data_IF_854838806577
#
_entry.id   IF_854838806577
#
_cell.length_a   1.000
_cell.length_b   1.000
_cell.length_c   1.000
_cell.angle_alpha   90.00
_cell.angle_beta   90.00
_cell.angle_gamma   90.00
#
_symmetry.space_group_name_H-M   'P 1'
#
loop_
_entity.id
_entity.type
_entity.pdbx_description
1 polymer ?
#
# COMPACT_ATOMS: atom_id res chain seq x y z
N UNK A 1 15.27 20.44 -9.74
CA UNK A 1 16.97 20.53 -10.53
C UNK A 1 16.22 20.32 -12.22
N UNK A 2 17.40 20.53 -13.03
CA UNK A 2 17.13 20.08 -14.36
C UNK A 2 17.32 18.47 -14.24
N UNK A 3 16.88 17.98 -14.91
CA UNK A 3 15.93 16.42 -15.31
C UNK A 3 17.22 16.00 -16.82
N UNK A 4 18.03 14.99 -16.62
CA UNK A 4 18.78 14.46 -18.09
C UNK A 4 17.84 13.56 -18.32
N UNK A 5 17.22 13.22 -19.12
CA UNK A 5 16.44 12.26 -20.12
C UNK A 5 17.37 11.42 -20.96
N UNK A 6 17.39 10.22 -20.19
CA UNK A 6 18.00 8.82 -20.95
C UNK A 6 16.98 8.04 -21.66
N UNK A 7 17.72 7.17 -22.61
CA UNK A 7 17.27 5.67 -22.86
C UNK A 7 17.72 4.83 -23.34
N UNK A 8 18.01 3.48 -23.36
CA UNK A 8 18.89 2.74 -24.29
C UNK A 8 18.78 1.75 -25.43
N UNK A 9 19.74 1.57 -25.50
CA UNK A 9 19.42 0.77 -27.35
C UNK A 9 18.76 -0.41 -27.39
N UNK A 10 18.41 -0.62 -25.83
CA UNK A 10 17.02 -2.03 -26.26
C UNK A 10 15.52 -1.26 -26.77
N UNK A 11 15.36 -0.79 -25.69
CA UNK A 11 14.13 0.31 -25.90
C UNK A 11 14.05 1.30 -27.36
N UNK A 12 14.96 1.19 -28.12
CA UNK A 12 15.12 2.31 -29.32
C UNK A 12 14.70 0.83 -30.51
N UNK A 13 15.48 -0.26 -30.21
CA UNK A 13 15.38 -1.36 -30.91
C UNK A 13 13.99 -2.00 -30.99
N UNK A 14 13.17 -2.10 -29.84
CA UNK A 14 11.83 -2.48 -29.25
C UNK A 14 10.50 -1.23 -30.21
N UNK A 15 11.28 -0.08 -30.21
CA UNK A 15 10.46 0.28 -30.51
C UNK A 15 10.14 0.84 -32.17
N UNK A 16 11.53 -0.31 -32.54
CA UNK A 16 11.62 0.05 -34.49
C UNK A 16 10.63 -1.61 -34.72
N UNK A 17 10.89 -2.45 -33.67
CA UNK A 17 10.15 -3.64 -33.82
C UNK A 17 8.72 -3.89 -33.61
N UNK A 18 8.00 -2.84 -33.39
CA UNK A 18 6.52 -2.54 -32.69
C UNK A 18 6.15 -1.63 -34.42
N UNK A 19 7.08 -1.44 -34.89
CA UNK A 19 6.84 -0.75 -36.78
C UNK A 19 6.32 0.90 -36.35
N UNK A 20 5.20 1.17 -37.66
CA UNK A 20 5.20 2.67 -38.14
C UNK A 20 4.21 3.28 -36.93
N UNK A 21 3.33 2.29 -36.23
CA UNK A 21 2.55 3.06 -35.35
C UNK A 21 3.42 3.95 -33.92
N UNK A 22 4.20 3.04 -33.92
CA UNK A 22 5.35 3.56 -32.73
C UNK A 22 6.62 5.19 -33.34
N UNK A 23 6.30 4.51 -34.08
CA UNK A 23 7.80 5.49 -34.93
C UNK A 23 7.66 7.13 -34.72
N UNK A 24 7.00 7.86 -34.30
CA UNK A 24 6.68 9.18 -33.49
C UNK A 24 7.43 8.87 -32.19
N UNK A 25 7.61 8.09 -31.49
CA UNK A 25 8.20 7.48 -29.77
C UNK A 25 9.54 7.09 -30.39
N UNK A 26 9.72 6.50 -31.01
CA UNK A 26 11.01 6.25 -31.62
C UNK A 26 11.71 7.58 -31.99
N UNK A 27 11.53 8.55 -32.64
CA UNK A 27 12.23 9.72 -33.33
C UNK A 27 12.87 10.54 -32.33
N UNK A 28 11.52 10.23 -31.27
CA UNK A 28 11.59 11.21 -29.65
C UNK A 28 12.64 10.64 -28.78
N UNK A 29 12.66 9.35 -29.02
CA UNK A 29 13.57 8.47 -28.07
C UNK A 29 15.13 8.49 -28.72
N UNK A 30 15.32 8.36 -29.80
CA UNK A 30 16.50 8.94 -30.04
C UNK A 30 17.16 10.35 -30.27
N UNK A 31 15.93 11.20 -29.41
CA UNK A 31 17.49 12.80 -29.08
C UNK A 31 17.52 12.97 -27.33
N UNK A 32 17.11 11.26 -27.00
CA UNK A 32 17.48 11.41 -25.53
C UNK A 32 19.29 11.14 -25.52
N UNK A 33 19.95 11.02 -23.94
CA UNK A 33 21.21 10.68 -24.27
C UNK A 33 21.02 8.63 -24.30
N UNK A 34 21.86 8.14 -25.31
CA UNK A 34 21.62 6.63 -25.08
C UNK A 34 22.66 6.25 -24.10
N UNK A 35 22.05 5.28 -22.97
CA UNK A 35 23.38 4.98 -22.48
C UNK A 35 22.88 3.34 -22.46
N UNK A 36 24.68 3.05 -22.39
CA UNK A 36 25.34 1.72 -22.74
C UNK A 36 24.51 0.55 -21.36
N UNK A 37 23.60 -0.56 -22.19
CA UNK A 37 23.52 -1.77 -21.32
C UNK A 37 24.17 -2.73 -21.95
N UNK A 38 23.90 -3.64 -20.71
CA UNK A 38 24.83 -5.33 -21.07
C UNK A 38 24.49 -5.76 -22.23
N UNK A 39 23.02 -5.51 -22.64
CA UNK A 39 22.36 -6.35 -23.87
C UNK A 39 23.22 -5.52 -25.86
N UNK A 40 23.95 -4.89 -25.44
CA UNK A 40 24.67 -4.45 -26.77
C UNK A 40 24.25 -5.51 -28.31
N UNK A 41 25.10 -6.59 -27.75
CA UNK A 41 24.81 -7.51 -28.73
C UNK A 41 23.46 -8.02 -28.87
N UNK A 42 23.07 -8.33 -28.24
CA UNK A 42 21.00 -9.44 -28.25
C UNK A 42 20.87 -8.37 -27.46
N UNK A 43 19.87 -7.85 -28.24
CA UNK A 43 18.85 -6.51 -27.62
C UNK A 43 17.64 -7.51 -27.36
N UNK A 44 17.42 -7.12 -26.03
CA UNK A 44 16.10 -7.62 -25.08
C UNK A 44 15.21 -6.56 -25.42
N UNK A 45 13.81 -6.77 -24.44
CA UNK A 45 12.32 -6.19 -24.46
C UNK A 45 13.45 -4.41 -23.66
N UNK A 46 12.63 -3.46 -23.34
CA UNK A 46 13.01 -2.49 -23.00
C UNK A 46 12.64 -2.69 -21.76
N UNK A 47 11.50 -3.68 -21.08
CA UNK A 47 11.21 -3.65 -19.67
C UNK A 47 12.73 -4.80 -19.03
N UNK A 48 12.90 -5.33 -19.63
CA UNK A 48 14.23 -6.68 -19.04
C UNK A 48 15.24 -5.72 -18.85
N UNK A 49 15.77 -4.66 -19.95
CA UNK A 49 16.81 -4.34 -20.38
C UNK A 49 16.77 -3.09 -18.71
N UNK A 50 15.78 -2.40 -18.57
CA UNK A 50 15.49 -1.55 -17.51
C UNK A 50 15.64 -2.17 -16.04
N UNK A 51 15.09 -3.24 -16.06
CA UNK A 51 15.68 -3.97 -14.84
C UNK A 51 16.69 -4.51 -14.64
N UNK A 52 17.32 -4.60 -15.56
CA UNK A 52 19.28 -4.88 -15.10
C UNK A 52 19.83 -3.64 -15.23
N UNK A 53 19.59 -2.53 -15.70
CA UNK A 53 20.08 -1.15 -15.42
C UNK A 53 20.18 -1.11 -14.00
N UNK A 54 19.09 -1.48 -12.90
CA UNK A 54 18.80 -1.14 -11.40
C UNK A 54 18.71 -2.47 -10.63
N UNK A 55 19.92 -3.84 -11.22
CA UNK A 55 19.72 -4.94 -10.89
C UNK A 55 20.80 -4.59 -9.10
N UNK A 56 21.38 -4.01 -9.30
CA UNK A 56 22.26 -3.89 -8.35
C UNK A 56 22.13 -2.60 -7.50
N UNK A 57 20.94 -2.53 -7.23
CA UNK A 57 20.25 -1.49 -6.02
C UNK A 57 19.95 0.17 -6.56
N UNK A 58 20.58 -0.26 -8.37
CA UNK A 58 19.87 1.41 -8.46
C UNK A 58 21.42 2.13 -8.43
N UNK A 59 22.61 1.66 -8.94
CA UNK A 59 24.16 2.28 -8.33
C UNK A 59 23.96 3.77 -9.39
N UNK A 60 23.68 4.21 -9.96
CA UNK A 60 23.35 5.50 -10.92
C UNK A 60 22.21 6.36 -10.83
N UNK A 61 21.23 5.97 -9.79
CA UNK A 61 20.16 6.61 -9.17
C UNK A 61 18.66 6.99 -10.33
N UNK A 62 19.38 6.08 -10.95
CA UNK A 62 17.88 6.18 -12.07
C UNK A 62 16.87 6.29 -11.69
N UNK A 63 15.45 6.97 -12.15
CA UNK A 63 14.45 7.82 -12.01
C UNK A 63 13.71 6.62 -13.08
N UNK A 64 12.82 5.26 -12.64
CA UNK A 64 12.30 4.83 -14.14
C UNK A 64 10.72 5.50 -14.58
N UNK A 65 10.93 5.85 -15.97
CA UNK A 65 9.85 6.54 -16.10
C UNK A 65 8.99 5.44 -16.94
N UNK A 66 7.91 5.06 -16.77
CA UNK A 66 6.83 3.85 -16.92
C UNK A 66 5.57 3.71 -17.37
N UNK A 67 5.10 2.91 -18.50
CA UNK A 67 3.32 3.02 -18.36
C UNK A 67 2.99 1.57 -18.10
N UNK A 68 3.79 0.57 -18.35
CA UNK A 68 3.84 -0.57 -17.66
C UNK A 68 3.48 -1.04 -16.42
N UNK A 69 2.54 -2.05 -16.11
CA UNK A 69 2.12 -1.99 -15.11
C UNK A 69 3.26 -3.23 -14.39
N UNK A 70 3.33 -3.95 -15.12
CA UNK A 70 4.36 -5.15 -14.78
C UNK A 70 5.85 -4.65 -14.49
N UNK A 71 6.30 -3.80 -15.18
CA UNK A 71 7.74 -3.21 -14.93
C UNK A 71 7.17 -2.35 -13.74
N UNK A 72 6.40 -1.38 -13.18
CA UNK A 72 6.33 -0.73 -12.46
C UNK A 72 6.29 -1.83 -11.19
N UNK A 73 5.60 -2.76 -11.41
CA UNK A 73 5.22 -3.68 -9.76
C UNK A 73 6.88 -4.40 -9.65
N UNK A 74 7.40 -4.97 -10.48
CA UNK A 74 8.78 -5.28 -10.69
C UNK A 74 9.85 -4.45 -9.89
N UNK A 75 9.46 -2.78 -10.37
CA UNK A 75 10.44 -1.98 -9.93
C UNK A 75 9.96 -1.17 -8.02
N UNK A 76 8.67 -1.42 -8.08
CA UNK A 76 8.35 -1.66 -6.47
C UNK A 76 8.58 -2.26 -5.47
N UNK A 77 9.09 -3.65 -6.22
CA UNK A 77 9.76 -4.57 -5.12
C UNK A 77 11.41 -4.33 -5.00
N UNK A 78 11.95 -3.34 -5.64
CA UNK A 78 13.13 -3.03 -5.51
C UNK A 78 12.94 -1.72 -4.24
N UNK A 79 14.02 -1.60 -3.49
CA UNK A 79 13.96 -0.43 -2.38
C UNK A 79 14.86 0.95 -3.45
N UNK A 80 14.48 2.24 -2.93
CA UNK A 80 15.36 3.10 -3.59
C UNK A 80 15.19 3.72 -4.97
N UNK A 81 14.50 3.04 -5.78
CA UNK A 81 14.22 3.35 -7.49
C UNK A 81 12.92 4.20 -6.96
N UNK A 82 12.94 5.45 -7.58
CA UNK A 82 11.69 6.43 -8.01
C UNK A 82 11.22 5.73 -9.56
N UNK A 83 9.74 6.01 -9.06
CA UNK A 83 8.71 5.56 -10.48
C UNK A 83 8.30 6.68 -10.88
N UNK A 84 7.87 7.32 -12.13
CA UNK A 84 7.55 8.16 -12.77
C UNK A 84 6.35 7.93 -14.18
N UNK A 85 5.55 8.35 -13.92
CA UNK A 85 4.04 8.18 -14.76
C UNK A 85 3.45 8.89 -15.15
N UNK A 86 2.57 8.97 -16.65
CA UNK A 86 1.66 10.00 -16.89
C UNK A 86 0.30 9.63 -16.83
N UNK A 87 -0.32 10.58 -16.30
CA UNK A 87 -1.86 10.15 -15.73
C UNK A 87 -2.45 11.23 -16.53
N UNK A 88 -3.44 11.38 -16.93
CA UNK A 88 -3.74 12.28 -18.46
C UNK A 88 -2.95 12.95 -19.31
N UNK A 89 -2.86 14.14 -18.59
CA UNK A 89 -1.69 15.64 -18.72
C UNK A 89 -0.66 15.65 -17.89
N UNK A 90 -0.92 15.11 -17.16
CA UNK A 90 0.07 14.84 -16.00
C UNK A 90 1.36 14.14 -15.55
N UNK A 91 2.54 14.53 -15.30
CA UNK A 91 3.47 13.93 -15.25
C UNK A 91 3.33 13.52 -13.12
N UNK A 92 3.54 12.37 -13.37
CA UNK A 92 3.33 12.04 -11.53
C UNK A 92 4.10 11.39 -11.16
N UNK A 93 5.43 11.66 -10.21
CA UNK A 93 6.23 10.95 -9.31
C UNK A 93 5.38 9.76 -7.93
N UNK A 94 5.67 8.74 -8.48
CA UNK A 94 5.09 7.70 -7.20
C UNK A 94 5.52 8.41 -6.07
N UNK A 95 4.44 7.67 -4.93
CA UNK A 95 5.01 7.79 -3.65
C UNK A 95 5.96 6.59 -3.48
N UNK A 96 7.03 6.80 -2.57
CA UNK A 96 8.31 5.71 -1.91
C UNK A 96 7.40 4.31 -1.65
N UNK A 97 7.99 3.44 -2.18
CA UNK A 97 7.61 1.86 -2.33
C UNK A 97 7.49 1.70 -0.40
N UNK A 98 6.84 0.76 0.04
CA UNK A 98 6.80 -0.30 1.37
C UNK A 98 8.28 -0.22 1.40
N UNK A 99 9.01 -0.95 0.53
CA UNK A 99 10.29 -1.81 0.62
C UNK A 99 11.41 -0.35 0.90
N UNK A 100 11.13 0.85 0.27
CA UNK A 100 11.49 2.00 0.20
C UNK A 100 11.44 2.36 1.42
N UNK A 101 10.20 2.87 2.44
CA UNK A 101 10.28 3.02 3.63
C UNK A 101 10.60 2.69 4.16
N UNK A 102 10.71 0.80 4.39
CA UNK A 102 11.36 -0.12 5.68
C UNK A 102 12.60 -0.27 5.53
N UNK A 103 13.35 -0.16 4.13
CA UNK A 103 15.10 -0.01 4.19
C UNK A 103 15.51 1.42 5.22
N UNK A 104 14.52 2.67 5.13
CA UNK A 104 15.21 3.79 5.36
C UNK A 104 14.93 4.30 7.00
N UNK A 105 13.52 3.43 7.34
CA UNK A 105 13.50 2.75 8.44
C UNK A 105 14.45 2.10 9.26
N UNK A 106 14.75 1.40 8.65
CA UNK A 106 16.11 -0.17 9.26
C UNK A 106 17.09 0.81 9.58
N UNK A 107 17.76 1.83 8.35
CA UNK A 107 18.85 2.33 8.18
C UNK A 107 19.13 3.64 9.26
N UNK A 108 17.86 4.35 9.52
CA UNK A 108 17.40 4.59 10.81
C UNK A 108 17.56 4.49 12.09
N UNK A 109 17.05 3.46 12.37
CA UNK A 109 17.10 2.38 13.72
C UNK A 109 18.31 1.95 13.62
N UNK A 110 19.51 1.70 12.84
CA UNK A 110 20.44 1.06 12.99
C UNK A 110 22.03 1.59 13.05
N UNK A 111 21.64 3.04 12.08
CA UNK A 111 22.80 3.84 11.98
C UNK A 111 22.74 5.47 12.19
N UNK A 112 21.24 5.55 12.53
CA UNK A 112 21.49 7.00 13.15
C UNK A 112 21.37 7.29 14.17
N UNK A 113 20.91 6.39 15.49
CA UNK A 113 21.21 6.67 16.80
C UNK A 113 21.80 5.59 17.13
N UNK A 114 22.77 6.15 18.21
CA UNK A 114 23.51 5.62 18.64
C UNK A 114 22.89 4.70 19.99
N UNK A 115 23.39 3.39 20.46
CA UNK A 115 22.62 3.11 21.15
C UNK A 115 22.37 3.32 22.56
N UNK A 116 23.43 4.07 23.02
CA UNK A 116 23.62 4.96 24.15
C UNK A 116 21.73 6.09 23.94
N UNK A 117 21.47 6.25 22.88
CA UNK A 117 20.49 7.81 23.00
C UNK A 117 19.33 6.61 22.69
N UNK A 118 19.42 5.57 22.42
CA UNK A 118 18.14 4.62 22.52
C UNK A 118 17.55 4.50 23.82
N UNK A 119 18.36 3.98 24.29
CA UNK A 119 18.64 3.50 25.63
C UNK A 119 17.90 5.12 27.11
N UNK A 120 18.37 6.36 26.75
CA UNK A 120 18.14 7.12 27.15
C UNK A 120 16.74 7.68 27.30
N UNK A 121 16.46 7.92 25.65
CA UNK A 121 15.13 8.03 25.01
C UNK A 121 14.08 7.12 25.92
N UNK A 122 14.54 5.54 25.66
CA UNK A 122 13.54 4.64 27.27
C UNK A 122 13.43 4.85 27.73
N UNK A 123 14.27 5.66 28.53
CA UNK A 123 14.49 6.29 30.56
C UNK A 123 13.59 7.49 30.46
N UNK A 124 13.95 8.47 29.50
CA UNK A 124 13.49 9.55 29.48
C UNK A 124 11.48 9.48 29.06
N UNK A 125 10.87 8.39 28.17
CA UNK A 125 10.14 8.27 28.11
C UNK A 125 9.00 7.53 29.62
N UNK A 126 10.05 6.73 29.83
CA UNK A 126 9.42 6.47 31.40
C UNK A 126 9.40 7.09 31.96
N UNK A 127 10.46 7.90 32.54
CA UNK A 127 10.11 9.23 33.66
C UNK A 127 9.00 10.36 33.00
N UNK A 128 8.83 10.98 32.14
CA UNK A 128 7.93 11.56 31.63
C UNK A 128 6.14 10.75 31.53
N UNK A 129 6.10 9.49 31.64
CA UNK A 129 4.79 8.74 31.55
C UNK A 129 4.49 8.39 30.42
N UNK A 130 4.94 8.64 29.20
CA UNK A 130 4.53 8.39 28.19
C UNK A 130 4.36 7.01 27.34
N UNK A 131 5.07 5.99 28.41
CA UNK A 131 4.82 4.59 27.71
C UNK A 131 3.52 4.55 27.89
N UNK A 132 2.94 4.19 26.99
CA UNK A 132 1.56 3.79 27.23
C UNK A 132 1.62 2.02 27.56
N UNK A 133 1.38 1.88 28.78
CA UNK A 133 0.86 0.36 29.43
C UNK A 133 -0.03 -0.14 28.75
N UNK A 134 0.86 -1.47 27.99
CA UNK A 134 0.32 -2.42 27.26
C UNK A 134 -0.55 -3.23 28.61
N UNK A 135 -1.31 -2.37 29.63
CA UNK A 135 -2.38 -2.55 30.33
C UNK A 135 -4.10 -2.51 29.91
N UNK A 136 -4.88 -3.52 29.45
CA UNK A 136 -5.64 -3.77 29.59
C UNK A 136 -6.83 -2.79 28.81
N UNK A 137 -7.95 -2.94 27.52
CA UNK A 137 -8.65 -2.74 27.43
C UNK A 137 -9.69 -2.60 28.49
N UNK A 138 -9.66 -1.06 29.35
CA UNK A 138 -10.68 -0.97 30.39
C UNK A 138 -11.97 -1.09 30.09
N UNK A 139 -12.53 -2.22 30.73
CA UNK A 139 -13.91 -3.02 30.13
C UNK A 139 -14.72 -1.62 30.70
N UNK A 140 -15.60 -0.68 29.35
CA UNK A 140 -16.52 0.16 29.31
C UNK A 140 -17.61 -0.47 31.15
N UNK A 141 -17.93 0.67 31.79
CA UNK A 141 -18.53 -0.12 33.08
C UNK A 141 -19.69 0.23 32.59
N UNK A 142 -20.23 -1.40 32.48
CA UNK A 142 -21.87 -0.96 31.83
C UNK A 142 -22.84 -0.12 32.70
N UNK A 143 -23.08 1.12 31.74
CA UNK A 143 -24.12 2.18 32.58
C UNK A 143 -25.65 1.30 32.68
N UNK A 144 -26.01 1.25 34.32
CA UNK A 144 -27.00 0.38 34.20
C UNK A 144 -27.99 1.69 33.72
N UNK A 145 -28.41 0.92 32.41
CA UNK A 145 -29.74 1.07 31.90
C UNK A 145 -30.86 1.68 32.34
N UNK A 146 -30.84 2.79 32.38
CA UNK A 146 -32.12 3.27 32.92
C UNK A 146 -33.55 3.01 32.43
N UNK A 147 -34.37 2.26 32.36
CA UNK A 147 -35.72 1.66 31.53
C UNK A 147 -36.02 3.04 30.81
N UNK A 148 -36.19 2.94 29.35
CA UNK A 148 -35.79 3.12 28.35
C UNK A 148 -37.43 4.57 28.49
N UNK A 149 -37.22 5.69 28.50
CA UNK A 149 -38.16 6.49 28.53
C UNK A 149 -39.64 6.70 27.67
N UNK A 150 -39.69 5.83 26.88
CA UNK A 150 -40.76 5.59 26.18
C UNK A 150 -41.22 4.17 26.26
N UNK A 151 -40.72 3.41 27.34
CA UNK A 151 -41.79 2.06 27.59
C UNK A 151 -42.81 2.09 28.42
N UNK A 152 -43.69 3.02 28.46
CA UNK A 152 -44.86 3.22 29.31
C UNK A 152 -45.99 2.09 28.28
N UNK A 153 -45.58 1.20 28.44
CA UNK A 153 -46.42 -0.26 27.64
C UNK A 153 -47.18 -0.85 29.17
N UNK A 154 -48.41 -0.56 29.38
CA UNK A 154 -49.40 -0.35 30.76
C UNK A 154 -49.38 -2.10 30.72
N UNK A 155 -49.27 -2.73 31.59
CA UNK A 155 -49.65 -3.96 32.42
C UNK A 155 -50.78 -4.34 32.48
N UNK A 156 -51.13 -5.23 30.77
CA UNK A 156 -52.03 -5.78 30.66
C UNK A 156 -52.73 -6.91 31.92
N UNK A 157 -53.54 -6.31 32.05
CA UNK A 157 -54.69 -7.07 33.90
C UNK A 157 -54.84 -9.24 33.07
N UNK A 158 -53.98 -9.63 33.89
CA UNK A 158 -54.12 -10.94 33.45
C UNK A 158 -55.42 -11.68 34.18
N UNK A 159 -56.72 -12.04 33.37
CA UNK A 159 -57.66 -12.42 33.54
C UNK A 159 -57.30 -13.81 34.22
N UNK A 160 -57.26 -14.18 35.68
CA UNK A 160 -57.21 -15.59 35.95
C UNK A 160 -58.22 -16.76 35.52
N UNK A 161 -57.84 -17.14 34.71
CA UNK A 161 -59.32 -18.64 35.16
C UNK A 161 -58.10 -20.41 34.45
N UNK A 162 -58.62 -21.04 35.39
CA UNK A 162 -57.74 -22.20 35.45
C UNK A 162 -58.14 -23.03 34.58
N UNK A 163 -57.42 -23.94 34.46
CA UNK A 163 -57.61 -25.81 33.78
C UNK A 163 -57.40 -25.92 32.12
N UNK A 164 -56.45 -26.94 32.15
CA UNK A 164 -55.56 -28.03 31.26
C UNK A 164 -54.95 -27.77 30.03
N UNK A 165 -54.34 -28.68 29.72
CA UNK A 165 -53.63 -28.98 28.39
C UNK A 165 -54.35 -29.03 27.54
N UNK A 166 -54.58 -29.76 26.55
CA UNK A 166 -53.24 -30.25 25.78
C UNK A 166 -53.21 -29.46 24.07
N UNK A 167 -51.88 -30.69 24.27
CA UNK A 167 -51.53 -30.60 22.05
C UNK A 167 -51.69 -30.01 21.41
N UNK A 168 -50.49 -29.81 20.74
CA UNK A 168 -50.27 -29.80 18.95
C UNK A 168 -49.75 -28.46 18.41
N UNK A 169 -48.26 -28.75 18.52
CA UNK A 169 -47.97 -28.20 17.01
C UNK A 169 -47.97 -26.97 16.27
N UNK A 170 -46.67 -26.44 16.07
CA UNK A 170 -46.73 -25.32 14.90
C UNK A 170 -44.82 -24.53 14.76
N UNK A 171 -44.22 -24.94 14.08
CA UNK A 171 -43.16 -24.06 12.67
C UNK A 171 -42.24 -23.49 13.51
N UNK A 172 -40.86 -23.86 14.36
CA UNK A 172 -39.57 -22.95 14.03
C UNK A 172 -39.89 -23.01 12.15
N UNK A 173 -39.51 -21.61 11.96
CA UNK A 173 -38.58 -20.90 10.67
C UNK A 173 -39.25 -19.50 10.28
N UNK A 174 -38.06 -18.60 10.33
CA UNK A 174 -37.56 -17.90 9.24
C UNK A 174 -36.54 -17.55 9.47
N UNK A 175 -35.07 -17.61 8.84
CA UNK A 175 -34.23 -16.62 9.14
C UNK A 175 -34.60 -15.38 8.40
N UNK A 176 -34.04 -14.06 8.18
CA UNK A 176 -33.83 -13.17 7.77
C UNK A 176 -32.98 -12.64 7.25
N UNK A 177 -31.82 -11.99 6.32
CA UNK A 177 -30.47 -11.47 6.53
C UNK A 177 -30.87 -10.04 6.40
N UNK A 178 -29.88 -9.14 6.85
CA UNK A 178 -29.51 -7.99 6.72
C UNK A 178 -28.49 -7.74 5.66
N UNK A 179 -28.89 -7.42 4.26
CA UNK A 179 -27.94 -6.61 3.47
C UNK A 179 -28.12 -5.30 3.63
N UNK A 180 -27.48 -4.58 4.20
CA UNK A 180 -26.58 -3.18 3.17
C UNK A 180 -25.30 -2.80 4.07
#
# INVERSE_FOLDING_TARGET
GAAQLCTTRCVIKELESLGKALYGAKLIAQRFEVRSCSHHKNPVSGSTCLLSMIEDGNPHHFFIATQDQDLSNKVKRKPGIPLLFIIQNTMVLDKPSPKSLAFVQKLQTNQLVPEYQKQSIVELKEKEGLVKQVGEKRRKRKRAGGPNPLSCLKKKKKKTQEGQEPSAEKKKRRKRKRNR
#
